data_IF_482452340299
#
_entry.id   IF_482452340299
#
_cell.length_a   1.000
_cell.length_b   1.000
_cell.length_c   1.000
_cell.angle_alpha   90.00
_cell.angle_beta   90.00
_cell.angle_gamma   90.00
#
_symmetry.space_group_name_H-M   'P 1'
#
loop_
_entity.id
_entity.type
_entity.pdbx_description
1 polymer ?
#
# COMPACT_ATOMS: atom_id res chain seq x y z
N UNK A 1 -3.26 6.77 18.89
CA UNK A 1 -2.98 6.04 19.51
C UNK A 1 -2.09 4.91 19.29
N UNK A 2 -1.42 3.87 19.96
CA UNK A 2 0.25 3.32 19.74
C UNK A 2 -0.48 1.64 19.07
N UNK A 3 0.29 0.88 18.23
CA UNK A 3 0.19 -0.43 17.67
C UNK A 3 1.32 -0.91 17.26
N UNK A 4 1.60 -2.20 17.35
CA UNK A 4 2.43 -2.94 16.92
C UNK A 4 2.44 -3.45 15.32
N UNK A 5 3.74 -2.94 14.61
CA UNK A 5 4.02 -2.88 13.40
C UNK A 5 2.86 -4.36 13.16
N UNK A 6 3.26 -5.27 13.28
CA UNK A 6 2.55 -6.76 13.50
C UNK A 6 0.97 -7.03 13.49
N UNK A 7 0.73 -5.88 14.33
CA UNK A 7 -0.73 -5.52 14.42
C UNK A 7 -1.01 -4.79 13.60
N UNK A 8 -0.69 -3.88 12.69
CA UNK A 8 -0.99 -3.04 11.47
C UNK A 8 -1.09 -3.74 10.78
N UNK A 9 0.14 -4.24 10.16
CA UNK A 9 -0.06 -5.53 9.46
C UNK A 9 -1.45 -6.25 9.15
N UNK A 10 -1.51 -7.29 10.38
CA UNK A 10 -2.76 -8.11 10.08
C UNK A 10 -4.04 -7.31 10.19
N UNK A 11 -4.41 -5.88 10.90
CA UNK A 11 -5.62 -5.15 10.75
C UNK A 11 -5.52 -4.68 9.41
N UNK A 12 -4.73 -3.95 8.93
CA UNK A 12 -5.05 -3.46 7.62
C UNK A 12 -4.72 -4.75 6.08
N UNK A 13 -4.05 -5.72 6.77
CA UNK A 13 -4.43 -6.77 5.44
C UNK A 13 -6.49 -7.41 5.60
N UNK A 14 -6.60 -7.31 6.63
CA UNK A 14 -8.03 -8.00 6.95
C UNK A 14 -9.28 -7.01 6.55
N UNK A 15 -8.47 -5.17 6.42
CA UNK A 15 -9.32 -4.05 5.96
C UNK A 15 -9.17 -4.17 4.75
N UNK A 16 -8.12 -4.27 4.27
CA UNK A 16 -8.35 -4.37 2.30
C UNK A 16 -9.29 -6.14 2.06
N UNK A 17 -8.96 -7.09 2.19
CA UNK A 17 -10.18 -8.42 2.47
C UNK A 17 -11.37 -7.67 2.75
N UNK A 18 -11.73 -6.91 3.70
CA UNK A 18 -13.43 -7.10 3.87
C UNK A 18 -13.99 -5.74 2.96
N UNK A 19 -12.78 -4.71 2.46
CA UNK A 19 -13.13 -4.13 1.26
C UNK A 19 -13.31 -4.95 0.18
N UNK A 20 -12.78 -6.57 -0.26
CA UNK A 20 -13.17 -7.33 -1.26
C UNK A 20 -12.00 -7.10 -2.13
N UNK A 21 -10.81 -6.91 -1.54
CA UNK A 21 -9.72 -6.51 -2.88
C UNK A 21 -9.10 -8.09 -2.55
N UNK A 22 -8.65 -8.78 -3.59
CA UNK A 22 -7.72 -9.57 -3.68
C UNK A 22 -6.46 -9.81 -2.92
N UNK A 23 -6.30 -11.04 -1.99
CA UNK A 23 -5.34 -11.46 -1.54
C UNK A 23 -4.05 -11.07 -1.32
N UNK A 24 -3.44 -10.85 -2.90
CA UNK A 24 -2.12 -10.33 -3.19
C UNK A 24 -2.15 -8.52 -3.11
N UNK A 25 -3.36 -7.81 -3.42
CA UNK A 25 -3.46 -6.45 -3.33
C UNK A 25 -3.29 -6.13 -1.51
N UNK A 26 -4.01 -6.97 -0.83
CA UNK A 26 -4.33 -6.61 0.55
C UNK A 26 -3.14 -6.81 1.25
N UNK A 27 -2.25 -8.26 0.95
CA UNK A 27 -0.82 -8.33 1.26
C UNK A 27 0.19 -7.12 0.94
N UNK A 28 -0.04 -6.81 -0.11
CA UNK A 28 1.06 -5.38 -1.00
C UNK A 28 0.61 -4.32 -0.02
N UNK A 29 -0.87 -3.48 -0.28
CA UNK A 29 -1.09 -2.81 0.43
C UNK A 29 -0.95 -2.55 2.03
N UNK A 30 -1.29 -3.54 2.82
CA UNK A 30 -0.40 -3.84 4.53
C UNK A 30 0.86 -3.66 4.43
N UNK A 31 1.90 -4.09 3.94
CA UNK A 31 3.10 -4.06 3.77
C UNK A 31 3.46 -3.04 3.62
N UNK A 32 2.74 -2.05 2.40
CA UNK A 32 3.34 -0.76 2.25
C UNK A 32 2.75 0.11 3.11
N UNK A 33 1.75 0.15 4.17
CA UNK A 33 1.11 0.64 5.00
C UNK A 33 2.29 1.06 6.01
N UNK A 34 2.54 -0.35 6.27
CA UNK A 34 3.40 -0.73 7.56
C UNK A 34 4.96 -0.52 7.23
N UNK A 35 5.82 -0.08 6.05
CA UNK A 35 6.83 0.28 5.49
C UNK A 35 6.73 2.15 5.73
N UNK A 36 5.70 2.80 4.95
CA UNK A 36 5.50 3.78 5.77
C UNK A 36 4.93 4.06 7.50
N UNK A 37 4.39 3.30 7.96
CA UNK A 37 4.81 3.58 9.46
C UNK A 37 6.35 3.53 10.25
N UNK A 38 7.02 2.38 9.42
CA UNK A 38 8.32 2.23 9.77
C UNK A 38 9.54 3.85 9.78
N UNK A 39 8.63 4.41 8.42
CA UNK A 39 9.18 5.75 8.05
C UNK A 39 8.87 7.08 9.22
N UNK A 40 7.88 6.71 10.28
CA UNK A 40 7.40 7.70 10.81
C UNK A 40 6.26 7.91 10.03
N UNK A 41 5.75 7.79 8.83
CA UNK A 41 4.02 8.27 8.45
C UNK A 41 3.43 7.63 8.99
N UNK A 42 2.06 8.32 8.76
CA UNK A 42 0.69 7.99 8.95
C UNK A 42 0.15 6.83 8.09
N UNK A 43 1.18 5.58 7.67
CA UNK A 43 0.82 4.79 7.23
C UNK A 43 -0.75 3.93 6.66
N UNK A 44 -1.35 3.87 7.82
CA UNK A 44 -2.68 3.50 8.34
C UNK A 44 -3.82 4.43 7.90
N UNK A 45 -3.34 5.35 8.11
CA UNK A 45 -4.21 6.59 7.23
C UNK A 45 -3.80 6.26 5.87
N UNK A 46 -3.07 6.43 4.99
CA UNK A 46 -2.40 6.29 4.31
C UNK A 46 -3.52 4.84 3.08
N UNK A 47 -2.84 3.78 3.73
CA UNK A 47 -3.77 2.68 3.16
C UNK A 47 -4.89 2.71 3.32
N UNK A 48 -5.94 3.46 4.76
CA UNK A 48 -7.39 3.22 4.33
C UNK A 48 -7.92 4.43 3.49
N UNK A 49 -7.40 5.45 2.98
CA UNK A 49 -7.60 6.01 2.17
C UNK A 49 -7.48 5.78 0.75
N UNK A 50 -6.24 4.57 0.41
CA UNK A 50 -6.54 4.74 -0.61
C UNK A 50 -7.49 3.31 -1.06
N UNK A 51 -8.05 2.67 -0.29
CA UNK A 51 -8.73 1.53 0.00
C UNK A 51 -10.30 1.82 -0.26
N UNK A 52 -10.42 2.80 0.41
CA UNK A 52 -12.01 3.94 0.78
C UNK A 52 -11.46 4.79 -0.80
N UNK A 53 -10.52 5.28 -2.10
CA UNK A 53 -10.50 5.97 -2.47
C UNK A 53 -11.44 5.26 -4.00
N UNK A 54 -12.61 6.29 -4.71
CA UNK A 54 -13.15 5.61 -5.66
C UNK A 54 -12.48 4.88 -6.66
N UNK A 55 -13.15 3.97 -6.72
CA UNK A 55 -12.95 2.91 -7.63
C UNK A 55 -13.08 3.54 -8.77
N UNK A 56 -12.08 4.07 -9.84
CA UNK A 56 -12.17 4.62 -11.12
C UNK A 56 -11.99 3.28 -12.35
N UNK A 57 -12.63 4.24 -13.53
CA UNK A 57 -12.68 2.43 -14.25
C UNK A 57 -11.54 1.52 -14.35
N UNK A 58 -12.02 0.66 -15.08
CA UNK A 58 -10.25 -0.47 -15.29
C UNK A 58 -9.18 0.25 -15.91
N UNK A 59 -8.13 0.00 -15.54
CA UNK A 59 -6.75 0.89 -15.59
C UNK A 59 -6.59 0.29 -16.97
N UNK A 60 -6.62 1.65 -17.35
CA UNK A 60 -5.98 1.77 -18.86
C UNK A 60 -4.86 2.39 -18.91
N UNK A 61 -3.54 1.62 -20.09
CA UNK A 61 -2.59 1.91 -19.75
C UNK A 61 -2.60 2.45 -21.39
N UNK A 62 -1.84 3.33 -21.25
CA UNK A 62 -1.46 4.11 -22.62
C UNK A 62 0.17 3.97 -23.17
N UNK A 63 0.34 3.53 -24.06
CA UNK A 63 2.03 3.02 -24.46
C UNK A 63 2.26 4.12 -25.62
N UNK A 64 2.96 5.22 -25.00
CA UNK A 64 3.80 6.40 -25.76
C UNK A 64 5.02 6.14 -26.39
N UNK A 65 5.62 5.45 -26.45
CA UNK A 65 7.18 4.95 -27.02
C UNK A 65 7.80 4.82 -25.61
N UNK A 66 8.34 5.54 -25.12
CA UNK A 66 9.67 5.20 -24.09
C UNK A 66 8.50 5.49 -22.65
N UNK A 67 7.33 6.07 -23.67
CA UNK A 67 7.17 6.61 -22.05
C UNK A 67 5.60 5.70 -21.82
N UNK A 68 4.75 5.32 -20.95
CA UNK A 68 3.35 5.09 -20.59
C UNK A 68 2.73 5.68 -19.55
N UNK A 69 1.32 6.05 -20.25
CA UNK A 69 0.14 6.81 -19.20
C UNK A 69 -0.93 5.75 -18.98
N UNK A 70 -0.48 5.44 -17.27
CA UNK A 70 -1.91 5.05 -16.75
C UNK A 70 -2.76 5.90 -16.13
N UNK A 71 -3.96 5.77 -16.94
CA UNK A 71 -4.81 7.04 -17.02
C UNK A 71 -6.05 6.79 -16.27
N UNK A 72 -6.24 5.55 -15.38
CA UNK A 72 -7.22 5.34 -14.50
C UNK A 72 -6.94 4.11 -13.98
N UNK A 73 -7.39 3.74 -12.76
CA UNK A 73 -8.04 2.32 -11.79
C UNK A 73 -8.23 2.08 -10.63
N UNK A 74 -8.13 1.69 -9.75
CA UNK A 74 -8.30 1.06 -8.74
C UNK A 74 -6.71 1.48 -8.23
N UNK A 75 -6.64 2.41 -6.92
CA UNK A 75 -5.53 2.73 -6.32
C UNK A 75 -4.06 2.16 -6.43
N UNK A 76 -4.52 1.17 -5.40
CA UNK A 76 -3.25 0.00 -5.50
C UNK A 76 -2.70 -0.93 -6.68
N UNK A 77 -3.72 -1.57 -7.39
CA UNK A 77 -3.71 -2.19 -9.07
C UNK A 77 -2.56 -0.87 -9.29
N UNK A 78 -3.20 0.49 -9.53
CA UNK A 78 -2.53 1.67 -10.70
C UNK A 78 -0.91 1.52 -9.71
N UNK A 79 -0.68 1.42 -8.18
CA UNK A 79 0.47 1.42 -7.57
C UNK A 79 1.49 0.30 -7.75
N UNK A 80 0.97 -0.93 -8.54
CA UNK A 80 1.58 -2.21 -8.67
C UNK A 80 1.78 -2.28 -9.80
N UNK A 81 1.18 -2.20 -11.06
CA UNK A 81 1.21 -1.63 -12.58
C UNK A 81 2.37 -0.78 -12.32
N UNK A 82 2.54 0.42 -11.71
CA UNK A 82 3.56 1.07 -11.49
C UNK A 82 5.25 0.57 -11.31
N UNK A 83 5.06 -0.14 -10.25
CA UNK A 83 6.27 -1.21 -9.57
C UNK A 83 6.86 -2.34 -11.14
N UNK A 84 5.47 -2.94 -11.36
CA UNK A 84 5.98 -4.02 -12.25
C UNK A 84 6.63 -2.97 -14.02
N UNK A 85 6.24 -2.05 -13.85
CA UNK A 85 6.88 -1.12 -15.45
C UNK A 85 7.85 -0.32 -14.86
N UNK A 86 8.27 -0.24 -13.55
CA UNK A 86 9.23 0.13 -13.19
C UNK A 86 11.00 -0.99 -12.93
N UNK A 87 10.04 -1.74 -12.85
CA UNK A 87 10.82 -3.46 -13.00
C UNK A 87 11.47 -3.98 -14.21
N UNK A 88 10.88 -3.81 -15.28
CA UNK A 88 10.80 -3.76 -16.55
C UNK A 88 12.05 -3.70 -16.91
N UNK A 89 13.22 -4.40 -18.09
CA UNK A 89 14.09 -4.41 -18.56
C UNK A 89 14.27 -2.72 -19.59
N UNK A 90 12.72 -3.19 -20.06
CA UNK A 90 12.83 -1.60 -20.89
C UNK A 90 12.90 -0.10 -19.97
N UNK A 91 13.80 0.59 -20.76
CA UNK A 91 13.81 1.53 -20.18
C UNK A 91 12.25 2.72 -19.75
N UNK A 92 11.08 2.38 -19.54
CA UNK A 92 10.02 2.99 -19.58
C UNK A 92 9.75 3.37 -18.17
N UNK A 93 8.88 4.79 -18.16
CA UNK A 93 8.71 5.56 -17.36
C UNK A 93 6.98 5.54 -17.74
N UNK A 94 6.87 5.36 -16.49
CA UNK A 94 4.99 5.22 -16.12
C UNK A 94 4.38 6.41 -15.65
N UNK A 95 3.77 7.21 -16.11
CA UNK A 95 3.39 8.49 -15.46
C UNK A 95 1.65 8.70 -15.09
N UNK A 96 1.65 8.83 -13.97
CA UNK A 96 0.30 8.84 -13.57
C UNK A 96 -0.19 10.49 -13.70
N UNK A 97 -1.89 10.58 -14.18
CA UNK A 97 -2.26 11.90 -14.66
C UNK A 97 -2.51 12.35 -13.54
N UNK A 98 -3.00 13.83 -12.98
CA UNK A 98 -3.06 14.48 -11.95
C UNK A 98 -3.95 13.94 -11.38
N UNK A 99 -4.45 14.49 -10.15
CA UNK A 99 -5.68 13.83 -9.31
C UNK A 99 -5.79 12.47 -8.56
N UNK A 100 -4.83 11.74 -8.97
CA UNK A 100 -4.90 10.69 -8.31
C UNK A 100 -3.59 10.49 -6.62
N UNK A 101 -4.79 10.16 -5.63
CA UNK A 101 -4.16 10.71 -4.15
C UNK A 101 -2.89 8.79 -3.76
N UNK A 102 -2.00 8.65 -4.90
CA UNK A 102 -1.07 7.77 -4.63
C UNK A 102 0.50 8.01 -4.64
N UNK A 103 0.86 9.22 -4.44
CA UNK A 103 2.06 9.20 -4.26
C UNK A 103 2.79 8.39 -2.97
N UNK A 104 1.85 8.55 -1.86
CA UNK A 104 2.37 8.29 -0.26
C UNK A 104 2.35 6.66 -0.36
N UNK A 105 0.80 5.78 -1.52
CA UNK A 105 0.87 4.75 -0.71
C UNK A 105 2.24 4.14 -1.97
N UNK A 106 2.28 4.86 -3.20
CA UNK A 106 3.40 4.44 -4.40
C UNK A 106 4.69 4.07 -3.52
N UNK A 107 5.01 5.19 -2.63
CA UNK A 107 6.75 5.48 -2.26
C UNK A 107 6.48 4.07 -1.05
N UNK A 108 5.34 3.94 -0.40
CA UNK A 108 5.70 2.82 1.08
C UNK A 108 5.40 1.41 0.16
N UNK A 109 4.94 1.03 -1.36
CA UNK A 109 5.22 -0.39 -1.78
C UNK A 109 6.27 0.00 -2.61
N UNK A 110 7.17 1.31 -3.30
CA UNK A 110 8.25 0.55 -3.48
C UNK A 110 9.30 0.23 -2.44
N UNK A 111 9.27 1.16 -1.12
CA UNK A 111 9.84 0.82 -0.37
C UNK A 111 9.89 -0.36 0.25
N UNK A 112 9.01 -0.90 -0.16
CA UNK A 112 8.66 -2.11 0.65
C UNK A 112 9.20 -3.24 -0.25
N UNK A 113 8.74 -3.40 -1.63
CA UNK A 113 9.86 -3.71 -2.94
C UNK A 113 11.36 -4.03 -2.64
N UNK A 114 11.40 -2.46 -2.35
CA UNK A 114 13.24 -1.81 -2.21
C UNK A 114 13.65 -2.65 -1.39
N UNK A 115 13.02 -2.81 0.33
CA UNK A 115 13.65 -4.10 1.48
C UNK A 115 13.55 -5.47 0.94
N UNK A 116 12.60 -5.79 0.13
CA UNK A 116 12.58 -7.18 0.17
C UNK A 116 13.34 -7.73 -1.02
N UNK A 117 13.89 -7.00 -2.21
CA UNK A 117 14.35 -7.48 -3.14
C UNK A 117 15.88 -6.75 -3.16
N UNK A 118 16.27 -5.98 -1.98
CA UNK A 118 17.56 -4.89 -2.45
C UNK A 118 17.69 -3.99 -3.54
N UNK A 119 16.57 -4.03 -4.03
CA UNK A 119 16.29 -2.31 -5.25
C UNK A 119 16.44 -1.44 -4.83
N UNK A 120 16.85 -0.03 -5.64
CA UNK A 120 16.19 0.85 -5.16
C UNK A 120 15.35 1.83 -6.29
N UNK A 121 14.58 3.16 -5.88
CA UNK A 121 13.68 3.72 -7.01
C UNK A 121 13.83 5.00 -7.06
N UNK A 122 13.78 5.71 -8.21
CA UNK A 122 13.16 7.23 -8.11
C UNK A 122 11.98 7.52 -7.96
N UNK A 123 11.11 7.93 -7.61
CA UNK A 123 9.73 8.72 -7.51
C UNK A 123 9.96 9.91 -8.19
N UNK A 124 9.73 10.03 -8.92
CA UNK A 124 9.88 12.33 -9.73
C UNK A 124 9.01 12.67 -9.78
N UNK A 125 8.50 13.38 -9.38
CA UNK A 125 7.55 14.63 -9.23
C UNK A 125 7.76 16.00 -10.39
N UNK A 126 6.64 16.25 -11.31
CA UNK A 126 7.35 17.67 -11.82
C UNK A 126 7.22 18.77 -11.14
N UNK A 127 7.35 19.14 -10.20
CA UNK A 127 7.10 19.99 -9.14
C UNK A 127 7.40 20.16 -7.89
N UNK A 128 8.02 19.21 -7.50
CA UNK A 128 9.14 18.45 -6.53
C UNK A 128 10.19 17.94 -6.57
N UNK A 129 10.91 18.25 -5.22
CA UNK A 129 12.13 16.69 -5.52
C UNK A 129 12.13 15.50 -5.73
N UNK A 130 12.46 14.71 -6.21
CA UNK A 130 12.48 13.61 -6.43
C UNK A 130 12.94 12.81 -5.32
N UNK A 131 12.03 11.88 -4.82
CA UNK A 131 12.17 10.47 -3.45
C UNK A 131 12.77 9.35 -4.33
N UNK A 132 14.36 9.32 -3.59
CA UNK A 132 14.75 8.13 -3.73
C UNK A 132 14.95 7.27 -2.31
N UNK A 133 14.79 6.31 -2.90
CA UNK A 133 14.13 4.87 -1.90
C UNK A 133 15.27 3.82 -2.20
N UNK A 134 15.24 3.39 -0.71
CA UNK A 134 16.46 2.35 -0.49
C UNK A 134 16.05 1.40 0.28
N UNK A 135 16.51 0.56 0.02
CA UNK A 135 16.50 -0.88 1.46
C UNK A 135 16.06 -0.20 2.44
N UNK A 136 17.05 0.78 3.22
CA UNK A 136 17.19 1.81 4.40
C UNK A 136 16.00 2.67 4.80
N UNK A 137 15.29 3.38 3.70
CA UNK A 137 14.84 4.70 3.68
C UNK A 137 14.54 5.44 2.48
N UNK A 138 14.61 6.57 3.09
CA UNK A 138 13.86 7.72 1.36
C UNK A 138 15.23 8.76 1.62
N UNK A 139 15.42 9.46 0.37
CA UNK A 139 15.81 10.91 0.50
C UNK A 139 15.43 12.27 1.19
N UNK A 140 14.04 11.79 0.85
CA UNK A 140 13.52 13.27 1.53
C UNK A 140 12.05 12.50 2.36
N UNK A 141 11.82 13.38 3.33
CA UNK A 141 10.67 12.96 3.89
C UNK A 141 9.20 12.90 3.01
N UNK A 142 8.41 11.85 2.97
CA UNK A 142 7.06 12.05 1.94
C UNK A 142 6.14 13.15 2.73
N UNK A 143 6.20 13.23 3.61
CA UNK A 143 5.09 14.45 4.07
C UNK A 143 4.78 15.57 3.56
N UNK A 144 6.20 15.86 3.32
CA UNK A 144 6.24 17.01 2.45
C UNK A 144 5.72 16.87 0.77
N UNK A 145 5.29 15.87 0.26
CA UNK A 145 4.98 15.66 -1.12
C UNK A 145 3.50 16.55 -1.93
N UNK A 146 3.77 17.05 -2.91
CA UNK A 146 2.68 17.63 -3.54
C UNK A 146 1.61 16.98 -3.52
N UNK A 147 0.22 17.05 -3.43
CA UNK A 147 -1.14 16.33 -4.06
C UNK A 147 -1.05 16.32 -5.09
N UNK A 148 -2.39 15.43 -5.97
CA UNK A 148 -1.98 16.17 -7.27
C UNK A 148 -1.18 16.36 -8.39
N UNK A 149 -0.18 15.86 -8.19
CA UNK A 149 0.94 16.02 -9.12
C UNK A 149 1.29 14.88 -9.87
N UNK A 150 1.49 15.09 -11.16
CA UNK A 150 2.06 13.88 -11.53
C UNK A 150 3.08 13.28 -11.77
N UNK A 151 3.11 11.91 -11.20
CA UNK A 151 4.20 11.24 -10.78
C UNK A 151 5.08 10.50 -11.84
N UNK A 152 6.03 9.74 -11.62
CA UNK A 152 7.02 8.83 -12.81
C UNK A 152 7.51 7.87 -11.70
N UNK A 153 7.83 6.49 -11.71
CA UNK A 153 8.61 6.13 -10.81
C UNK A 153 9.28 5.43 -11.84
N UNK A 154 10.91 4.91 -11.65
CA UNK A 154 11.86 4.30 -12.50
C UNK A 154 12.76 3.42 -11.30
N UNK A 155 13.14 2.53 -11.31
CA UNK A 155 14.34 1.39 -11.00
C UNK A 155 15.76 2.16 -11.16
N UNK A 156 16.46 2.07 -10.39
CA UNK A 156 18.01 2.58 -10.01
C UNK A 156 18.78 1.53 -9.59
N UNK A 157 20.14 1.34 -10.77
CA UNK A 157 21.15 0.83 -10.73
C UNK A 157 22.21 0.52 -9.61
N UNK A 158 22.34 2.03 -9.28
CA UNK A 158 22.61 2.64 -8.06
C UNK A 158 22.30 3.57 -7.03
N UNK A 159 22.37 3.46 -5.91
CA UNK A 159 21.86 4.15 -4.63
C UNK A 159 22.96 5.27 -4.91
N UNK A 160 22.24 6.50 -5.26
CA UNK A 160 22.65 8.09 -4.91
C UNK A 160 23.36 8.08 -3.64
N UNK A 161 24.54 9.28 -3.32
CA UNK A 161 24.62 9.62 -2.36
C UNK A 161 23.96 10.37 -1.24
N UNK A 162 23.13 10.59 -1.58
CA UNK A 162 22.23 11.12 -0.81
C UNK A 162 22.11 9.80 1.09
N UNK A 163 22.13 10.66 2.41
CA UNK A 163 21.96 9.94 3.02
C UNK A 163 20.34 9.88 3.29
N UNK A 164 19.63 8.44 3.59
CA UNK A 164 18.52 8.13 3.76
C UNK A 164 18.22 8.52 5.08
N UNK A 165 16.91 9.52 5.14
CA UNK A 165 15.66 9.01 6.14
C UNK A 165 15.75 8.04 6.74
N UNK A 166 16.24 7.10 7.82
CA UNK A 166 16.24 5.66 8.27
C UNK A 166 14.90 4.81 8.81
N UNK A 167 14.36 3.86 8.24
CA UNK A 167 13.37 3.23 8.61
C UNK A 167 13.42 3.04 9.96
N UNK A 168 12.65 3.45 11.16
CA UNK A 168 12.98 2.86 12.23
C UNK A 168 11.60 1.77 12.90
N UNK A 169 12.53 1.69 14.19
CA UNK A 169 12.18 0.09 14.59
C UNK A 169 10.87 0.48 16.30
N UNK A 170 10.81 1.92 16.27
CA UNK A 170 9.71 2.27 17.81
C UNK A 170 8.52 2.30 16.83
N UNK A 171 7.63 2.09 17.99
CA UNK A 171 6.18 1.98 17.86
C UNK A 171 5.56 3.05 17.08
N UNK A 172 4.77 3.03 15.67
CA UNK A 172 4.61 4.19 14.96
C UNK A 172 2.78 4.96 15.88
N UNK A 173 2.96 6.02 16.24
CA UNK A 173 1.82 6.59 16.05
C UNK A 173 0.70 6.41 14.72
N UNK A 174 -0.55 5.76 15.36
CA UNK A 174 -1.36 5.46 14.82
C UNK A 174 -2.59 6.94 14.60
N UNK A 175 -3.05 7.28 14.10
CA UNK A 175 -4.65 7.77 13.91
C UNK A 175 -5.59 7.23 14.46
N UNK A 176 -6.54 7.73 15.02
CA UNK A 176 -7.70 6.66 15.77
C UNK A 176 -8.54 6.61 14.72
N UNK A 177 -8.89 7.64 14.06
CA UNK A 177 -10.37 7.91 13.25
C UNK A 177 -10.15 6.70 12.18
N UNK A 178 -9.00 6.67 11.75
CA UNK A 178 -8.07 5.67 10.76
C UNK A 178 -8.41 4.09 11.18
N UNK A 179 -7.56 4.02 12.26
CA UNK A 179 -7.67 2.59 13.33
C UNK A 179 -9.30 2.14 13.15
N UNK A 180 -10.31 2.83 13.74
CA UNK A 180 -11.56 2.71 13.60
C UNK A 180 -12.34 2.28 12.20
N UNK A 181 -11.90 2.98 11.24
CA UNK A 181 -12.08 2.74 9.42
C UNK A 181 -11.47 0.95 9.41
N UNK A 182 -10.53 0.72 9.72
CA UNK A 182 -9.80 -0.04 9.48
C UNK A 182 -10.20 -1.20 9.76
N UNK A 183 -10.43 -1.31 11.55
CA UNK A 183 -11.30 -2.01 12.02
C UNK A 183 -12.65 -2.49 12.01
N UNK A 184 -13.88 -1.42 11.10
CA UNK A 184 -15.04 -1.60 10.57
C UNK A 184 -15.21 -2.42 9.17
N UNK A 185 -13.51 -2.26 8.68
CA UNK A 185 -14.09 -2.78 7.03
C UNK A 185 -13.19 -4.45 7.62
N UNK A 186 -12.21 -4.25 8.92
CA UNK A 186 -12.12 -5.88 9.03
C UNK A 186 -13.18 -7.01 9.64
N UNK A 187 -14.07 -5.93 10.03
CA UNK A 187 -15.28 -6.57 10.49
C UNK A 187 -16.07 -7.14 9.45
N UNK A 188 -15.58 -7.14 8.17
CA UNK A 188 -16.70 -7.75 7.31
C UNK A 188 -16.09 -8.89 6.38
N UNK A 189 -14.45 -9.33 7.30
CA UNK A 189 -14.31 -10.61 6.89
C UNK A 189 -14.25 -11.64 8.19
N UNK A 190 -15.27 -11.75 9.10
CA UNK A 190 -15.89 -12.47 9.76
C UNK A 190 -17.38 -12.71 9.23
N UNK A 191 -17.62 -13.74 9.52
CA UNK A 191 -19.14 -14.49 9.24
C UNK A 191 -20.11 -13.92 10.77
N UNK A 192 -21.23 -13.36 10.66
CA UNK A 192 -22.16 -13.37 11.37
C UNK A 192 -22.00 -14.07 12.06
N UNK A 193 -22.22 -14.24 13.65
CA UNK A 193 -22.79 -15.57 14.18
C UNK A 193 -24.42 -15.31 14.16
N UNK A 194 -24.46 -16.46 13.28
CA UNK A 194 -25.65 -17.27 12.99
C UNK A 194 -26.45 -17.52 14.09
N UNK A 195 -27.91 -16.87 15.09
CA UNK A 195 -28.22 -17.58 15.53
C UNK A 195 -28.88 -19.19 15.73
N UNK A 196 -28.61 -19.25 14.44
CA UNK A 196 -28.86 -21.22 13.53
C UNK A 196 -26.64 -21.76 14.54
N UNK A 197 -25.89 -21.19 14.10
CA UNK A 197 -24.72 -21.43 14.85
C UNK A 197 -24.49 -21.46 16.49
N UNK A 198 -25.25 -20.48 17.44
CA UNK A 198 -25.03 -20.57 18.70
C UNK A 198 -26.42 -21.87 18.59
N UNK A 199 -27.43 -22.42 18.27
CA UNK A 199 -28.41 -23.46 18.70
C UNK A 199 -27.75 -24.95 18.24
N UNK A 200 -26.74 -24.83 16.80
CA UNK A 200 -26.27 -25.89 16.27
C UNK A 200 -25.39 -27.05 17.32
N UNK A 201 -24.50 -25.81 17.73
CA UNK A 201 -23.68 -26.75 18.73
C UNK A 201 -22.56 -27.11 18.26
N UNK A 202 -21.13 -26.65 18.23
CA UNK A 202 -19.75 -27.35 17.70
C UNK A 202 -19.40 -28.67 18.17
N UNK A 203 -20.18 -29.76 18.15
CA UNK A 203 -19.48 -31.09 18.43
C UNK A 203 -20.18 -31.71 19.33
N UNK A 204 -21.57 -32.00 19.40
CA UNK A 204 -21.57 -33.33 20.22
C UNK A 204 -22.68 -34.16 19.21
N UNK A 205 -21.70 -34.28 18.23
CA UNK A 205 -22.27 -35.75 17.61
C UNK A 205 -22.84 -37.03 18.07
N UNK A 206 -24.35 -36.82 18.37
CA UNK A 206 -25.11 -38.06 18.79
C UNK A 206 -25.27 -39.29 17.77
N UNK A 207 -24.24 -40.09 17.52
CA UNK A 207 -23.88 -41.08 16.95
C UNK A 207 -23.18 -41.81 18.02
N UNK A 208 -23.36 -43.31 17.60
CA UNK A 208 -24.63 -43.94 17.98
C UNK A 208 -24.15 -45.49 18.78
N UNK A 209 -24.85 -46.10 19.72
CA UNK A 209 -25.14 -46.88 20.54
C UNK A 209 -26.32 -47.82 20.31
N UNK A 210 -26.67 -48.03 19.25
CA UNK A 210 -27.15 -49.69 19.63
C UNK A 210 -27.24 -50.86 18.10
#
# INVERSE_FOLDING_TARGET
>A
MQGSLNEIEMTLLKAARGAGRSMGVAEDLARAGVWLCRLGCDGVSVAIDTLEAPVQKEPAIEFAGRESHLREGEAMQVVLALIDFALSEQDNVVRLPVGLPVPLILIGAAGQFSSQYGLSFSVVFEKAADVLISPDGVSVMPTDLPTGTAVSIRTLSTVGDASPHKLSTNRPIIDAVSWNRAETLTALTYVPASEQSRIGGAGAGLTDND
#
